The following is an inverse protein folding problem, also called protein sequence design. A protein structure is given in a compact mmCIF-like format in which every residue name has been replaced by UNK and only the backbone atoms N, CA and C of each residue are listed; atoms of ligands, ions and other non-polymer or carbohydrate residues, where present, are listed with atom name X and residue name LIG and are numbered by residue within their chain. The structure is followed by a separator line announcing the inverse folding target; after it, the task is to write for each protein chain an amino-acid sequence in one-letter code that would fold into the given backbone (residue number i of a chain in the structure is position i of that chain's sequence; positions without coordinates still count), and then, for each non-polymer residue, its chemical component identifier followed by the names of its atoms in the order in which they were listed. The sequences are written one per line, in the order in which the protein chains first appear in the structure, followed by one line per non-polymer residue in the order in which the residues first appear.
data_IF_772303301343
#
_entry.id   IF_772303301343
#
_cell.length_a   1.000
_cell.length_b   1.000
_cell.length_c   1.000
_cell.angle_alpha   90.00
_cell.angle_beta   90.00
_cell.angle_gamma   90.00
#
_symmetry.space_group_name_H-M   'P 1'
#
loop_
_entity.id
_entity.type
_entity.pdbx_description
1 polymer ?
#
# COMPACT_ATOMS: atom_id res chain seq x y z
N UNK A 1 13.73 -14.61 -8.75
CA UNK A 1 13.23 -13.50 -8.90
C UNK A 1 13.46 -12.83 -7.21
N UNK A 2 14.26 -13.51 -6.03
CA UNK A 2 14.45 -12.48 -4.78
C UNK A 2 15.88 -12.16 -5.05
N UNK A 3 16.34 -13.14 -5.67
CA UNK A 3 18.23 -12.51 -5.87
C UNK A 3 18.29 -11.47 -6.85
N UNK A 4 16.83 -11.07 -7.45
CA UNK A 4 17.59 -10.23 -8.63
C UNK A 4 17.81 -8.72 -8.47
N UNK A 5 18.93 -8.14 -9.03
CA UNK A 5 19.23 -7.20 -7.46
C UNK A 5 18.26 -5.83 -8.49
N UNK A 6 17.48 -6.00 -9.59
CA UNK A 6 16.55 -5.07 -10.05
C UNK A 6 15.28 -4.90 -9.15
N UNK A 7 14.56 -6.16 -8.46
CA UNK A 7 13.70 -6.54 -7.41
C UNK A 7 14.23 -6.07 -5.79
N UNK A 8 15.23 -6.44 -5.71
CA UNK A 8 15.75 -6.06 -4.82
C UNK A 8 15.78 -3.95 -4.25
N UNK A 9 16.18 -3.50 -5.71
CA UNK A 9 15.97 -2.50 -5.70
C UNK A 9 14.52 -1.31 -5.72
N UNK A 10 13.60 -1.93 -6.18
CA UNK A 10 12.38 -2.25 -6.28
C UNK A 10 11.47 -2.03 -5.05
N UNK A 11 11.96 -3.22 -4.23
CA UNK A 11 11.65 -3.38 -2.46
C UNK A 11 12.01 -2.24 -1.72
N UNK A 12 13.49 -2.08 -1.76
CA UNK A 12 13.45 -0.67 -1.04
C UNK A 12 13.32 0.49 -1.39
N UNK A 13 13.20 0.55 -2.78
CA UNK A 13 12.13 1.85 -2.88
C UNK A 13 10.61 1.80 -2.46
N UNK A 14 10.29 0.64 -2.48
CA UNK A 14 8.67 0.64 -1.81
C UNK A 14 9.15 1.45 0.02
N UNK A 15 9.90 0.82 0.23
CA UNK A 15 10.07 0.90 1.61
C UNK A 15 10.33 1.92 2.12
N UNK A 16 11.19 2.47 1.44
CA UNK A 16 11.57 4.22 1.78
C UNK A 16 10.03 4.90 1.13
N UNK A 17 9.79 5.03 -0.07
CA UNK A 17 8.45 5.30 0.07
C UNK A 17 7.46 5.21 1.45
N UNK A 18 6.93 4.02 1.52
CA UNK A 18 6.52 3.77 2.87
C UNK A 18 7.08 4.87 4.27
N UNK A 19 7.56 4.68 4.59
CA UNK A 19 8.62 5.84 5.67
C UNK A 19 8.69 7.41 5.35
N UNK A 20 8.60 7.44 3.71
CA UNK A 20 8.38 9.37 3.41
C UNK A 20 6.90 9.49 3.74
N UNK A 21 5.96 8.21 3.18
CA UNK A 21 4.39 8.84 3.76
C UNK A 21 4.06 8.69 4.84
N UNK A 22 4.84 7.91 5.80
CA UNK A 22 4.39 7.81 7.34
C UNK A 22 5.34 9.11 7.78
N UNK A 23 5.97 9.59 7.86
CA UNK A 23 6.55 11.49 7.82
C UNK A 23 5.85 12.20 7.14
N UNK A 24 5.38 12.56 6.21
CA UNK A 24 4.14 13.27 5.65
C UNK A 24 2.77 12.99 6.46
N UNK A 25 2.43 12.19 6.88
CA UNK A 25 1.26 12.02 7.46
C UNK A 25 1.50 12.60 8.79
N UNK A 26 2.60 12.38 9.41
CA UNK A 26 3.10 12.84 11.18
C UNK A 26 3.30 14.56 11.06
N UNK A 27 3.80 14.41 9.57
CA UNK A 27 3.61 16.20 9.43
C UNK A 27 2.73 17.12 9.50
N UNK A 28 1.67 16.57 8.53
CA UNK A 28 0.59 17.12 8.17
C UNK A 28 -0.35 16.87 9.60
N UNK A 29 -0.47 16.23 10.88
CA UNK A 29 -0.94 15.89 11.76
C UNK A 29 -0.50 16.87 12.63
N UNK A 30 0.93 17.14 12.46
CA UNK A 30 1.48 17.84 13.50
C UNK A 30 1.19 19.09 12.85
N UNK A 31 1.03 19.76 11.75
CA UNK A 31 0.59 20.89 11.23
C UNK A 31 -0.65 21.63 12.02
N UNK A 32 -1.59 20.54 11.25
CA UNK A 32 -2.63 20.39 11.97
C UNK A 32 -3.14 20.78 13.29
N UNK A 33 -2.68 20.17 14.10
CA UNK A 33 -2.48 20.13 15.54
C UNK A 33 -2.01 21.92 16.16
N UNK A 34 -0.82 22.04 15.40
CA UNK A 34 -0.75 23.39 16.00
C UNK A 34 -1.43 24.66 15.19
N UNK A 35 -2.34 24.51 14.40
CA UNK A 35 -3.28 25.44 13.57
C UNK A 35 -4.92 25.13 14.20
N UNK A 36 -4.70 24.06 14.84
CA UNK A 36 -6.70 24.06 15.54
C UNK A 36 -6.48 23.98 16.79
N UNK A 37 -5.46 23.77 17.47
CA UNK A 37 -5.41 23.61 19.07
C UNK A 37 -6.31 22.13 19.59
N UNK A 38 -6.72 21.27 18.69
CA UNK A 38 -7.29 20.19 18.84
C UNK A 38 -6.62 18.80 19.21
N UNK A 39 -6.13 18.31 19.78
CA UNK A 39 -5.03 17.45 19.94
C UNK A 39 -6.24 15.95 19.72
N UNK A 40 -5.59 15.35 19.10
CA UNK A 40 -5.97 14.19 19.36
C UNK A 40 -5.05 13.19 19.31
N UNK A 41 -4.81 12.97 20.50
CA UNK A 41 -3.26 11.99 21.06
C UNK A 41 -3.51 10.61 19.88
N UNK A 42 -4.51 10.18 20.02
CA UNK A 42 -4.23 8.84 19.09
C UNK A 42 -4.04 8.82 18.23
N UNK A 43 -4.46 9.87 17.15
CA UNK A 43 -4.22 9.92 15.51
C UNK A 43 -2.71 9.67 15.91
N UNK A 44 -1.91 10.87 16.41
CA UNK A 44 -0.65 10.96 16.51
C UNK A 44 -0.34 9.33 16.77
N UNK A 45 -0.85 9.02 17.87
CA UNK A 45 -0.03 7.67 18.47
C UNK A 45 0.22 6.77 17.13
N UNK A 46 -1.13 6.74 16.50
CA UNK A 46 -0.98 5.57 15.50
C UNK A 46 0.00 6.05 14.38
N UNK A 47 -0.41 7.08 13.83
CA UNK A 47 1.31 7.45 12.50
C UNK A 47 2.32 7.55 13.39
N UNK A 48 2.57 7.97 14.30
CA UNK A 48 3.73 7.43 15.07
C UNK A 48 4.46 5.74 15.31
N UNK A 49 3.22 5.03 15.74
CA UNK A 49 3.07 3.70 15.62
C UNK A 49 3.43 2.90 14.37
N UNK A 50 2.58 3.14 13.15
CA UNK A 50 2.75 3.35 11.97
C UNK A 50 4.31 3.22 11.34
N UNK A 51 4.77 5.06 11.19
CA UNK A 51 6.62 4.83 11.52
C UNK A 51 7.23 4.23 11.97
N UNK A 52 7.04 4.13 13.66
CA UNK A 52 8.27 2.98 14.04
C UNK A 52 7.84 1.72 13.30
N UNK A 53 6.96 1.16 13.08
CA UNK A 53 6.70 -0.27 12.54
C UNK A 53 7.34 0.06 10.41
N UNK A 54 7.10 1.07 10.09
CA UNK A 54 7.82 0.78 8.87
C UNK A 54 8.92 0.62 9.11
N UNK A 55 9.87 1.73 9.65
CA UNK A 55 11.24 1.98 10.01
C UNK A 55 11.77 0.19 10.37
N UNK A 56 11.23 -0.29 11.48
CA UNK A 56 11.27 -1.78 11.94
C UNK A 56 11.49 -2.56 11.00
N UNK A 57 10.08 -2.83 9.83
CA UNK A 57 10.23 -3.23 8.81
C UNK A 57 11.19 -3.43 7.90
N UNK A 58 11.72 -1.81 7.52
CA UNK A 58 13.08 -1.79 6.67
C UNK A 58 14.55 -2.44 7.29
N UNK A 59 14.66 -2.12 8.77
CA UNK A 59 16.06 -2.29 9.48
C UNK A 59 15.83 -4.32 9.82
N UNK A 60 14.44 -5.08 9.60
CA UNK A 60 14.34 -6.29 9.96
C UNK A 60 14.60 -6.82 8.41
N UNK A 61 14.20 -6.36 7.54
CA UNK A 61 14.36 -6.98 6.28
C UNK A 61 15.47 -6.14 5.29
N UNK A 62 16.54 -6.01 5.94
CA UNK A 62 17.40 -5.32 5.09
C UNK A 62 18.78 -6.98 4.25
N UNK A 63 18.12 -7.22 4.48
CA UNK A 63 18.62 -9.18 4.03
C UNK A 63 17.74 -10.34 3.38
N UNK A 64 16.48 -9.91 3.08
CA UNK A 64 15.78 -10.91 3.02
C UNK A 64 14.50 -10.44 2.04
N UNK A 65 14.51 -9.87 1.24
CA UNK A 65 13.21 -9.40 -0.05
C UNK A 65 12.41 -10.96 0.31
N UNK A 66 11.08 -10.87 0.30
CA UNK A 66 9.85 -11.85 0.10
C UNK A 66 9.78 -12.74 -0.73
N UNK A 67 9.92 -13.72 -0.49
CA UNK A 67 9.40 -14.49 -2.03
C UNK A 67 7.96 -14.31 -2.49
N UNK A 68 8.33 -14.61 -3.80
CA UNK A 68 7.00 -13.74 -5.10
C UNK A 68 5.61 -14.76 -4.74
N UNK A 69 5.79 -15.88 -3.70
CA UNK A 69 4.65 -16.71 -3.28
C UNK A 69 4.11 -15.76 -2.06
N UNK A 70 2.77 -15.87 -2.23
CA UNK A 70 2.31 -14.96 -0.99
C UNK A 70 2.34 -15.51 0.15
N UNK A 71 3.69 -15.39 0.90
CA UNK A 71 3.95 -16.15 2.18
C UNK A 71 3.61 -14.85 3.08
N UNK A 72 3.91 -15.22 4.53
CA UNK A 72 3.49 -14.87 5.96
C UNK A 72 4.02 -13.15 5.97
N UNK A 73 5.07 -13.20 5.27
CA UNK A 73 6.08 -11.95 4.87
C UNK A 73 5.11 -11.02 4.65
N UNK A 74 4.50 -11.18 3.74
CA UNK A 74 3.67 -9.85 2.36
C UNK A 74 2.26 -9.75 3.04
N UNK A 75 1.97 -10.78 4.47
CA UNK A 75 0.98 -10.65 5.22
C UNK A 75 1.44 -9.44 6.24
N UNK A 76 2.57 -9.45 6.76
CA UNK A 76 3.10 -8.85 7.80
C UNK A 76 3.36 -7.24 7.19
N UNK A 77 3.77 -7.43 5.74
CA UNK A 77 4.15 -5.94 5.43
C UNK A 77 2.98 -5.20 4.65
N UNK A 78 2.02 -6.05 3.71
CA UNK A 78 0.90 -5.75 3.24
C UNK A 78 -0.20 -4.97 4.89
N UNK A 79 -0.59 -5.72 5.21
CA UNK A 79 -1.23 -5.93 6.22
C UNK A 79 -1.15 -4.95 7.34
N UNK A 80 -0.07 -4.47 7.92
CA UNK A 80 0.72 -2.98 8.50
C UNK A 80 0.06 -2.29 7.77
N UNK A 81 0.10 -1.79 6.37
CA UNK A 81 -0.33 -0.17 5.74
C UNK A 81 -1.82 -0.49 5.93
N UNK A 82 -2.43 -1.81 5.49
CA UNK A 82 -4.16 -1.50 5.59
C UNK A 82 -4.44 -1.38 6.69
N UNK A 83 -3.55 -2.49 7.73
CA UNK A 83 -4.45 -1.60 9.34
C UNK A 83 -4.15 -0.23 9.66
N UNK A 84 -2.94 0.22 9.53
CA UNK A 84 -2.42 1.92 9.93
C UNK A 84 -3.49 2.50 8.98
N UNK A 85 -4.11 2.22 7.78
CA UNK A 85 -4.65 3.26 7.08
C UNK A 85 -6.31 3.31 7.57
N UNK A 86 -6.56 1.83 7.69
CA UNK A 86 -7.88 1.70 8.45
C UNK A 86 -8.17 2.32 10.00
N UNK A 87 -7.41 2.19 10.66
CA UNK A 87 -7.02 2.66 11.99
C UNK A 87 -7.17 4.48 12.18
N UNK A 88 -6.25 4.88 11.00
CA UNK A 88 -6.63 6.35 10.95
C UNK A 88 -8.06 6.61 10.41
N UNK A 89 -8.44 6.18 9.44
CA UNK A 89 -9.83 6.13 8.98
C UNK A 89 -10.85 6.31 10.23
N UNK A 90 -10.77 5.05 10.64
CA UNK A 90 -11.57 4.81 11.76
C UNK A 90 -11.89 6.28 12.52
N UNK A 91 -10.27 6.74 13.47
CA UNK A 91 -10.38 7.50 14.42
C UNK A 91 -10.31 8.63 13.98
N UNK A 92 -9.97 9.28 12.55
CA UNK A 92 -10.44 10.64 12.12
C UNK A 92 -11.82 11.55 11.67
N UNK A 93 -12.23 11.87 12.36
CA UNK A 93 -13.87 12.24 12.10
C UNK A 93 -13.85 13.62 11.15
N UNK A 94 -12.58 13.98 11.17
CA UNK A 94 -12.73 15.73 10.70
C UNK A 94 -12.54 15.66 8.85
N UNK A 95 -13.17 15.27 8.15
CA UNK A 95 -13.34 15.76 7.07
C UNK A 95 -12.22 14.85 5.59
N UNK A 96 -10.95 14.71 6.25
CA UNK A 96 -9.62 14.42 5.67
C UNK A 96 -10.25 12.74 5.07
N UNK A 97 -10.27 12.33 4.25
CA UNK A 97 -10.01 11.43 3.11
C UNK A 97 -8.46 10.25 3.40
N UNK A 98 -8.34 9.31 4.02
CA UNK A 98 -7.66 8.56 3.76
C UNK A 98 -7.35 7.59 2.95
N UNK A 99 -9.00 7.44 2.23
CA UNK A 99 -8.78 6.51 1.14
C UNK A 99 -7.63 6.31 -0.27
N UNK A 100 -7.02 7.33 -0.60
CA UNK A 100 -5.79 7.21 -1.36
C UNK A 100 -4.65 6.70 -1.04
N UNK A 101 -4.29 6.41 0.48
CA UNK A 101 -3.24 5.53 1.00
C UNK A 101 -3.33 4.61 0.55
N UNK A 102 -4.38 3.63 0.57
CA UNK A 102 -4.92 2.32 0.70
C UNK A 102 -4.01 2.22 -0.93
N UNK A 103 -3.92 2.77 -1.79
CA UNK A 103 -3.24 2.80 -3.45
C UNK A 103 -1.71 2.61 -2.92
N UNK A 104 -1.12 2.53 -1.73
CA UNK A 104 0.35 2.45 -1.47
C UNK A 104 0.14 0.43 -1.46
N UNK A 105 -0.13 0.05 -0.44
CA UNK A 105 -0.22 -1.28 -0.78
C UNK A 105 -0.68 -2.38 -1.36
N UNK A 106 -1.70 -1.85 -2.27
CA UNK A 106 -2.54 -2.34 -3.43
C UNK A 106 -0.93 -2.05 -4.60
N UNK A 107 -0.65 -0.86 -4.76
CA UNK A 107 0.94 -1.06 -5.52
C UNK A 107 1.93 -1.45 -5.04
N UNK A 108 1.74 -2.06 -3.98
CA UNK A 108 3.46 -2.69 -3.51
C UNK A 108 2.86 -3.88 -4.21
N UNK A 109 1.74 -5.01 -3.93
CA UNK A 109 1.00 -6.51 -3.89
C UNK A 109 1.25 -6.29 -5.64
N UNK A 110 1.14 -5.43 -6.24
CA UNK A 110 0.96 -5.27 -7.43
C UNK A 110 2.23 -4.99 -8.31
N UNK A 111 3.22 -4.65 -7.93
CA UNK A 111 4.80 -4.23 -8.67
C UNK A 111 5.58 -5.85 -8.25
N UNK A 112 5.22 -6.23 -6.72
CA UNK A 112 5.89 -7.15 -6.54
C UNK A 112 5.67 -8.07 -6.28
N UNK A 113 4.55 -8.59 -6.07
CA UNK A 113 3.70 -9.57 -5.86
C UNK A 113 3.50 -10.56 -6.77
N UNK A 114 2.17 -11.39 -6.60
CA UNK A 114 1.51 -12.43 -7.60
C UNK A 114 0.85 -11.57 -7.78
N UNK A 115 -0.27 -12.02 -8.94
CA UNK A 115 -1.55 -11.35 -9.06
C UNK A 115 -2.57 -11.37 -8.18
N UNK A 116 -2.61 -13.10 -7.85
CA UNK A 116 -3.34 -13.32 -6.88
C UNK A 116 -3.05 -12.43 -5.53
N UNK A 117 -1.96 -12.43 -5.24
CA UNK A 117 -2.01 -11.39 -3.60
C UNK A 117 -2.09 -10.07 -4.16
N UNK A 118 -2.38 -9.05 -5.49
CA UNK A 118 -1.87 -8.00 -6.27
C UNK A 118 -3.88 -7.92 -5.62
N UNK A 119 -4.77 -8.74 -6.41
CA UNK A 119 -6.43 -8.71 -6.43
C UNK A 119 -6.95 -8.79 -5.19
N UNK A 120 -5.83 -10.23 -4.40
CA UNK A 120 -6.17 -10.35 -2.98
C UNK A 120 -6.34 -9.12 -1.94
N UNK A 121 -5.57 -8.17 -2.19
CA UNK A 121 -5.01 -7.15 -1.46
C UNK A 121 -6.06 -6.30 -1.68
N UNK A 122 -6.24 -6.02 -3.13
CA UNK A 122 -7.20 -4.82 -3.69
C UNK A 122 -8.95 -5.40 -3.38
N UNK A 123 -9.06 -6.63 -3.20
CA UNK A 123 -10.42 -7.56 -2.42
C UNK A 123 -10.57 -7.21 -1.18
N UNK A 124 -9.95 -6.90 -0.48
CA UNK A 124 -9.32 -6.82 1.57
C UNK A 124 -9.64 -5.63 1.05
N UNK A 125 -9.11 -4.20 1.11
CA UNK A 125 -9.37 -3.02 1.10
C UNK A 125 -10.75 -2.47 0.69
N UNK A 126 -11.34 -2.99 -0.59
CA UNK A 126 -12.41 -2.89 -1.01
C UNK A 126 -13.57 -3.68 0.03
N UNK A 127 -13.69 -4.39 0.70
CA UNK A 127 -14.22 -5.04 1.85
C UNK A 127 -14.38 -4.27 3.12
N UNK A 128 -13.25 -3.63 3.06
CA UNK A 128 -12.83 -2.97 3.90
C UNK A 128 -13.38 -1.56 4.03
N UNK A 129 -13.72 -0.81 3.09
CA UNK A 129 -14.25 0.20 2.54
C UNK A 129 -15.59 0.23 2.72
N UNK A 130 -15.78 -1.25 1.93
CA UNK A 130 -17.33 -1.28 1.86
C UNK A 130 -18.33 -1.42 3.42
N UNK A 131 -17.71 -2.00 4.13
CA UNK A 131 -17.81 -2.46 5.81
C UNK A 131 -17.81 -0.85 6.72
N UNK A 132 -16.79 -0.14 6.02
CA UNK A 132 -16.51 1.47 6.79
C UNK A 132 -17.93 1.79 6.48
N UNK A 133 -18.49 1.82 5.10
CA UNK A 133 -19.82 2.46 4.76
C UNK A 133 -20.77 1.98 5.17
N UNK A 134 -21.25 1.10 5.65
CA UNK A 134 -21.96 0.22 6.45
C UNK A 134 -21.67 0.47 7.80
N UNK A 135 -20.84 0.47 8.18
CA UNK A 135 -21.01 1.02 9.91
C UNK A 135 -20.96 2.34 10.27
N UNK A 136 -20.52 3.47 8.91
CA UNK A 136 -21.49 4.75 8.84
C UNK A 136 -22.92 5.08 8.95
N UNK A 137 -23.51 4.10 7.85
CA UNK A 137 -24.63 4.34 7.67
C UNK A 137 -25.46 3.62 8.93
N UNK A 138 -25.03 2.78 9.51
CA UNK A 138 -25.68 2.09 10.99
C UNK A 138 -25.99 2.91 12.20
N UNK A 139 -24.36 3.70 12.09
CA UNK A 139 -23.95 5.12 13.56
C UNK A 139 -25.26 6.55 13.20
N UNK A 140 -24.64 6.50 11.73
CA UNK A 140 -25.85 7.76 11.20
C UNK A 140 -27.18 8.02 11.53
N UNK A 141 -27.68 6.80 10.81
CA UNK A 141 -29.25 6.96 10.29
C UNK A 141 -29.47 7.40 9.15
N UNK A 142 -28.57 7.94 8.59
CA UNK A 142 -28.78 8.63 7.33
C UNK A 142 -28.59 7.68 6.31
N UNK A 143 -29.19 8.62 5.16
CA UNK A 143 -28.86 7.37 3.69
C UNK A 143 -27.27 7.36 3.71
N UNK A 144 -27.01 6.37 3.76
CA UNK A 144 -25.44 5.60 3.25
C UNK A 144 -25.23 5.35 1.78
N UNK A 145 -26.24 5.80 0.81
CA UNK A 145 -26.16 4.96 -0.43
C UNK A 145 -24.71 5.61 -0.72
N UNK A 146 -24.51 7.20 -0.82
CA UNK A 146 -23.45 7.94 -1.44
C UNK A 146 -21.95 7.19 -0.99
N UNK A 147 -22.13 7.28 0.49
CA UNK A 147 -21.01 6.09 0.73
C UNK A 147 -21.07 5.03 0.40
N UNK A 148 -21.23 4.05 0.15
CA UNK A 148 -21.37 2.75 -0.57
C UNK A 148 -21.17 2.63 -2.02
N UNK A 149 -21.62 3.88 -2.81
CA UNK A 149 -21.35 4.30 -3.85
C UNK A 149 -20.00 4.97 -4.42
N UNK A 150 -19.19 5.31 -3.62
CA UNK A 150 -17.58 5.99 -3.47
C UNK A 150 -16.69 4.95 -3.09
N UNK A 151 -17.50 3.95 -2.49
CA UNK A 151 -16.46 2.47 -1.93
C UNK A 151 -16.63 1.89 -2.89
N UNK A 152 -17.92 1.42 -3.68
CA UNK A 152 -17.79 0.79 -4.75
C UNK A 152 -16.95 1.47 -5.99
N UNK A 153 -17.31 2.56 -6.41
CA UNK A 153 -16.23 2.71 -7.35
C UNK A 153 -15.01 3.29 -7.27
N UNK A 154 -14.38 3.61 -6.03
CA UNK A 154 -13.11 3.32 -5.30
C UNK A 154 -12.37 2.10 -5.38
N UNK A 155 -13.03 1.08 -5.06
CA UNK A 155 -12.26 -0.30 -5.23
C UNK A 155 -12.56 -0.52 -6.89
N UNK A 156 -13.15 -0.43 -7.08
CA UNK A 156 -13.63 -0.90 -9.05
C UNK A 156 -11.99 -0.43 -9.46
N UNK A 157 -12.01 1.18 -9.27
CA UNK A 157 -10.73 1.85 -9.44
C UNK A 157 -9.12 1.02 -9.32
N UNK A 158 -9.21 0.83 -7.75
CA UNK A 158 -8.46 0.06 -7.32
C UNK A 158 -7.66 -1.19 -7.95
N UNK A 159 -9.15 -1.90 -8.37
CA UNK A 159 -8.90 -3.07 -9.08
C UNK A 159 -8.66 -3.11 -10.45
N UNK A 160 -9.28 -2.03 -11.08
CA UNK A 160 -8.13 -1.91 -12.42
C UNK A 160 -7.30 -0.93 -12.72
N UNK A 161 -6.73 -0.25 -11.38
CA UNK A 161 -5.15 0.11 -11.45
C UNK A 161 -4.17 -1.04 -10.93
N UNK A 162 -4.39 -1.81 -10.10
CA UNK A 162 -3.93 -3.42 -9.51
C UNK A 162 -3.58 -3.89 -10.77
N UNK A 163 -4.71 -4.41 -11.23
CA UNK A 163 -4.09 -5.14 -12.86
C UNK A 163 -3.48 -4.32 -13.68
N UNK A 164 -3.66 -3.08 -13.94
CA UNK A 164 -3.14 -2.91 -15.31
C UNK A 164 -1.23 -2.59 -14.72
N UNK A 165 -0.60 -2.36 -13.59
CA UNK A 165 0.67 -2.15 -12.69
C UNK A 165 0.67 -3.14 -12.85
N UNK A 166 -0.04 -4.37 -12.57
CA UNK A 166 0.68 -5.75 -12.52
C UNK A 166 1.10 -5.97 -13.96
N UNK A 167 0.28 -5.80 -15.03
CA UNK A 167 0.87 -6.14 -16.32
C UNK A 167 1.68 -5.20 -16.99
N UNK A 168 1.92 -4.21 -16.39
CA UNK A 168 2.95 -3.12 -16.87
C UNK A 168 4.37 -3.76 -15.89
N UNK A 169 4.56 -4.53 -15.23
CA UNK A 169 5.05 -4.88 -14.07
C UNK A 169 5.93 -6.01 -14.86
N UNK A 170 5.15 -6.53 -15.18
CA UNK A 170 5.28 -8.19 -15.67
C UNK A 170 6.02 -8.46 -16.94
N UNK A 171 5.39 -6.98 -17.85
CA UNK A 171 6.01 -6.84 -19.26
C UNK A 171 7.22 -6.41 -18.88
N UNK A 172 7.53 -5.49 -18.34
CA UNK A 172 8.79 -4.77 -18.13
C UNK A 172 10.09 -5.43 -17.91
N UNK A 173 9.49 -6.08 -16.80
CA UNK A 173 10.31 -7.43 -16.44
C UNK A 173 11.22 -8.62 -17.52
N UNK A 174 10.19 -8.90 -18.94
CA UNK A 174 9.97 -9.82 -19.65
C UNK A 174 11.09 -8.84 -20.72
N UNK A 175 10.81 -7.92 -20.88
CA UNK A 175 11.64 -7.10 -21.78
C UNK A 175 13.01 -6.68 -21.42
N UNK A 176 13.23 -6.84 -20.25
CA UNK A 176 14.85 -6.45 -19.44
C UNK A 176 15.32 -8.07 -19.89
N UNK A 177 14.60 -9.10 -19.50
CA UNK A 177 15.30 -10.19 -19.53
C UNK A 177 15.57 -10.09 -21.05
N UNK A 178 14.64 -10.08 -21.93
CA UNK A 178 14.60 -10.46 -23.49
C UNK A 178 16.15 -9.80 -23.66
N UNK A 179 16.35 -8.40 -23.88
CA UNK A 179 16.96 -7.34 -23.66
C UNK A 179 18.77 -8.30 -23.10
N UNK A 180 18.86 -8.69 -21.87
CA UNK A 180 19.86 -9.09 -21.56
C UNK A 180 20.35 -10.06 -22.38
N UNK A 181 19.16 -11.07 -22.50
CA UNK A 181 19.87 -12.72 -23.00
C UNK A 181 20.21 -11.70 -24.44
N UNK A 182 19.79 -10.95 -25.25
CA UNK A 182 20.54 -10.66 -26.71
C UNK A 182 22.21 -9.91 -26.50
N UNK A 183 21.93 -9.32 -25.33
CA UNK A 183 23.58 -8.74 -24.78
C UNK A 183 24.22 -10.04 -24.60
N UNK A 184 23.84 -10.55 -23.70
CA UNK A 184 25.13 -11.96 -23.67
C UNK A 184 25.68 -13.34 -24.82
N UNK A 185 24.14 -13.38 -25.80
CA UNK A 185 24.57 -14.00 -27.13
C UNK A 185 25.41 -13.02 -27.68
N UNK A 186 24.98 -11.77 -28.24
CA UNK A 186 25.87 -10.90 -28.82
C UNK A 186 27.95 -11.18 -28.01
N UNK A 187 27.90 -11.22 -27.16
CA UNK A 187 29.00 -11.00 -26.73
C UNK A 187 29.75 -12.68 -26.69
N UNK A 188 29.01 -13.33 -26.65
CA UNK A 188 29.64 -15.38 -26.65
C UNK A 188 29.88 -14.94 -28.24
N UNK A 189 29.46 -14.49 -29.26
CA UNK A 189 29.74 -14.49 -30.68
C UNK A 189 31.03 -13.84 -31.13
N UNK A 190 31.65 -12.82 -30.28
CA UNK A 190 32.40 -11.68 -30.55
C UNK A 190 33.75 -12.22 -30.13
#
# INVERSE_FOLDING_TARGET
RAEDPSFLRLWHGFLTGRILVALALLMLQGLGQALSQNTRPLELSVSLAYLAATVLLRWLGKDAAPAPSAGPQWLASIGVDVLAVCALQVLHTGGLNFTPLFGIPILMAAVLGSLTLALGTTAAVTLLLLAWAWWLGVQSGLDATPHYLQSALTGTGYFILSFLVHLLATRLVREQQLAQRSQQAALLQA
#
